data_IF_128409652011
#
_entry.id   IF_128409652011
#
_cell.length_a   1.000
_cell.length_b   1.000
_cell.length_c   1.000
_cell.angle_alpha   90.00
_cell.angle_beta   90.00
_cell.angle_gamma   90.00
#
_symmetry.space_group_name_H-M   'P 1'
#
loop_
_entity.id
_entity.type
_entity.pdbx_description
1 polymer ?
#
# COMPACT_ATOMS: atom_id res chain seq x y z
N UNK A 1 -4.89 70.15 -15.53
CA UNK A 1 -4.60 69.64 -13.85
C UNK A 1 -5.75 68.39 -13.72
N UNK A 2 -4.90 67.10 -12.94
CA UNK A 2 -3.80 66.07 -13.19
C UNK A 2 -4.56 64.77 -13.81
N UNK A 3 -3.42 64.23 -13.97
CA UNK A 3 -3.02 62.66 -14.24
C UNK A 3 -3.62 62.02 -13.28
N UNK A 4 -4.19 60.40 -13.65
CA UNK A 4 -3.76 59.66 -12.75
C UNK A 4 -3.97 58.20 -12.81
N UNK A 5 -3.41 57.85 -13.87
CA UNK A 5 -2.90 56.13 -13.90
C UNK A 5 -2.69 55.25 -12.93
N UNK A 6 -3.69 54.76 -12.18
CA UNK A 6 -3.09 53.89 -11.06
C UNK A 6 -3.35 51.92 -12.01
N UNK A 7 -2.36 51.65 -12.39
CA UNK A 7 -2.28 50.35 -12.99
C UNK A 7 -2.05 49.57 -11.78
N UNK A 8 -2.98 48.66 -11.68
CA UNK A 8 -2.85 47.30 -10.56
C UNK A 8 -2.75 46.06 -11.47
N UNK A 9 -1.84 45.75 -11.65
CA UNK A 9 -1.40 44.43 -12.23
C UNK A 9 -1.91 42.94 -11.62
N UNK A 10 -2.13 42.28 -12.63
CA UNK A 10 -1.65 41.19 -12.70
C UNK A 10 -1.58 40.04 -11.45
N UNK A 11 -1.96 40.23 -10.37
CA UNK A 11 -1.74 38.92 -9.26
C UNK A 11 -2.99 38.81 -9.01
N UNK A 12 -3.22 37.56 -8.87
CA UNK A 12 -2.58 36.20 -8.76
C UNK A 12 -3.67 35.39 -9.40
N UNK A 13 -3.40 34.63 -10.68
CA UNK A 13 -4.09 33.54 -10.81
C UNK A 13 -3.93 32.16 -9.96
N UNK A 14 -4.39 32.25 -8.58
CA UNK A 14 -3.66 31.61 -7.92
C UNK A 14 -5.31 31.30 -6.46
N UNK A 15 -6.02 30.71 -6.94
CA UNK A 15 -6.86 29.83 -6.28
C UNK A 15 -7.44 28.51 -7.22
N UNK A 16 -6.42 28.41 -8.21
CA UNK A 16 -6.18 27.04 -8.44
C UNK A 16 -5.16 25.79 -7.39
N UNK A 17 -5.20 25.71 -6.08
CA UNK A 17 -4.87 25.10 -5.36
C UNK A 17 -5.68 24.84 -4.24
N UNK A 18 -6.53 24.75 -3.92
CA UNK A 18 -7.82 24.20 -3.21
C UNK A 18 -8.37 23.04 -3.44
N UNK A 19 -7.66 22.44 -4.71
CA UNK A 19 -8.23 21.17 -4.87
C UNK A 19 -7.71 20.16 -4.14
N UNK A 20 -8.02 20.03 -2.50
CA UNK A 20 -8.10 19.11 -1.17
C UNK A 20 -8.47 19.58 -0.32
N UNK A 21 -9.73 20.27 -0.27
CA UNK A 21 -10.31 19.99 1.26
C UNK A 21 -12.16 20.20 0.93
N UNK A 22 -12.80 19.03 0.04
CA UNK A 22 -13.81 18.45 0.49
C UNK A 22 -13.04 16.88 0.93
N UNK A 23 -13.56 17.22 2.72
CA UNK A 23 -13.42 15.82 3.66
C UNK A 23 -13.66 14.54 2.87
N UNK A 24 -12.73 13.63 2.08
CA UNK A 24 -13.03 12.84 1.76
C UNK A 24 -14.31 12.06 1.93
N UNK A 25 -15.35 11.71 1.48
CA UNK A 25 -16.27 10.77 1.89
C UNK A 25 -15.50 9.26 1.80
N UNK A 26 -15.31 8.85 3.11
CA UNK A 26 -15.14 7.69 2.86
C UNK A 26 -16.36 6.78 3.10
N UNK A 27 -16.39 6.13 1.87
CA UNK A 27 -17.97 5.04 1.50
C UNK A 27 -17.63 3.90 2.35
N UNK A 28 -16.43 3.30 2.67
CA UNK A 28 -16.21 2.44 3.54
C UNK A 28 -14.72 2.43 4.40
N UNK A 29 -14.68 1.52 5.80
CA UNK A 29 -13.71 1.89 6.48
C UNK A 29 -13.59 0.13 7.04
N UNK A 30 -12.62 0.30 7.01
CA UNK A 30 -12.26 -1.44 7.82
C UNK A 30 -12.18 -2.49 7.47
N UNK A 31 -11.89 -3.49 7.58
CA UNK A 31 -11.92 -4.98 6.87
C UNK A 31 -13.13 -5.63 7.56
N UNK A 32 -13.62 -6.36 6.87
CA UNK A 32 -14.27 -7.31 6.85
C UNK A 32 -13.58 -8.54 7.18
N UNK A 33 -14.22 -9.82 8.40
CA UNK A 33 -13.80 -10.63 7.88
C UNK A 33 -13.58 -11.88 6.71
N UNK A 34 -14.10 -11.56 5.74
CA UNK A 34 -13.45 -11.82 4.28
C UNK A 34 -12.63 -11.62 3.73
N UNK A 35 -12.57 -10.51 4.50
CA UNK A 35 -11.06 -9.45 3.30
C UNK A 35 -10.05 -9.48 4.08
N UNK A 36 -9.96 -9.90 5.76
CA UNK A 36 -9.21 -10.54 6.66
C UNK A 36 -8.57 -11.66 6.13
N UNK A 37 -9.26 -12.69 5.90
CA UNK A 37 -9.11 -14.08 5.27
C UNK A 37 -8.23 -13.73 3.85
N UNK A 38 -8.58 -13.14 2.85
CA UNK A 38 -8.44 -12.94 1.27
C UNK A 38 -6.98 -12.05 1.60
N UNK A 39 -6.68 -11.31 2.53
CA UNK A 39 -5.56 -11.51 2.63
C UNK A 39 -4.45 -11.90 2.86
N UNK A 40 -4.66 -12.33 4.41
CA UNK A 40 -3.78 -13.42 4.42
C UNK A 40 -3.81 -14.91 3.78
N UNK A 41 -4.55 -14.99 2.84
CA UNK A 41 -4.41 -16.74 2.45
C UNK A 41 -3.33 -16.19 0.89
N UNK A 42 -4.20 -14.42 0.73
CA UNK A 42 -3.67 -14.57 -0.75
C UNK A 42 -1.99 -14.27 -0.42
N UNK A 43 -1.09 -13.68 0.50
CA UNK A 43 0.20 -13.81 0.67
C UNK A 43 1.05 -14.99 0.95
N UNK A 44 0.37 -15.64 2.04
CA UNK A 44 0.77 -17.31 2.15
C UNK A 44 0.72 -18.08 0.84
N UNK A 45 -0.38 -17.79 0.09
CA UNK A 45 -0.33 -18.44 -1.27
C UNK A 45 0.96 -17.80 -2.17
N UNK A 46 1.21 -16.73 -2.52
CA UNK A 46 2.39 -16.14 -2.99
C UNK A 46 3.67 -16.76 -2.48
N UNK A 47 3.50 -16.57 -1.20
CA UNK A 47 4.82 -17.66 -0.29
C UNK A 47 5.19 -18.64 -0.75
N UNK A 48 3.94 -19.64 -0.59
CA UNK A 48 4.19 -20.99 -1.01
C UNK A 48 4.29 -21.20 -2.22
N UNK A 49 4.34 -20.05 -3.61
CA UNK A 49 4.72 -20.13 -4.79
C UNK A 49 6.35 -19.92 -4.57
N UNK A 50 6.49 -18.83 -4.02
CA UNK A 50 8.11 -18.89 -3.61
C UNK A 50 9.16 -20.32 -3.29
N UNK A 51 8.49 -20.94 -2.53
CA UNK A 51 8.62 -21.70 -1.42
C UNK A 51 8.86 -22.93 -2.48
N UNK A 52 8.25 -23.26 -3.32
CA UNK A 52 8.02 -24.30 -4.49
C UNK A 52 8.94 -23.80 -5.59
N UNK A 53 9.21 -22.92 -5.74
CA UNK A 53 9.94 -22.62 -6.65
C UNK A 53 8.97 -22.41 -8.26
N UNK A 54 8.02 -22.07 -7.72
CA UNK A 54 6.79 -21.82 -9.27
C UNK A 54 6.83 -20.25 -9.78
N UNK A 55 7.70 -19.53 -8.87
CA UNK A 55 7.94 -17.89 -9.51
C UNK A 55 8.73 -18.09 -10.36
N UNK A 56 8.16 -17.74 -12.08
CA UNK A 56 9.20 -17.49 -12.99
C UNK A 56 10.23 -16.96 -12.92
N UNK A 57 11.49 -17.21 -12.85
CA UNK A 57 12.82 -15.99 -12.62
C UNK A 57 13.13 -16.05 -11.19
N UNK A 58 12.62 -16.31 -10.09
CA UNK A 58 12.86 -16.58 -8.89
C UNK A 58 13.16 -18.05 -8.57
N UNK A 59 14.64 -18.03 -7.08
CA UNK A 59 15.04 -19.08 -6.63
C UNK A 59 13.64 -19.60 -5.78
N UNK A 60 13.96 -20.97 -5.33
CA UNK A 60 13.00 -21.60 -4.61
C UNK A 60 13.81 -21.25 -3.47
N UNK A 61 12.73 -20.30 -2.69
CA UNK A 61 12.95 -19.96 -1.32
C UNK A 61 12.90 -21.13 -0.44
N UNK A 62 13.53 -21.13 0.45
CA UNK A 62 13.41 -22.11 1.71
C UNK A 62 13.16 -21.36 3.79
N UNK A 63 12.31 -22.23 4.28
CA UNK A 63 12.14 -21.84 5.58
C UNK A 63 10.90 -20.81 5.86
N UNK A 64 10.36 -20.61 4.98
CA UNK A 64 8.53 -19.71 4.84
C UNK A 64 7.71 -20.28 6.40
N UNK A 65 7.71 -19.52 6.89
CA UNK A 65 6.52 -19.42 7.91
C UNK A 65 5.46 -19.17 7.30
N UNK A 66 4.35 -19.58 7.83
CA UNK A 66 2.35 -19.25 7.29
C UNK A 66 2.27 -17.21 8.27
N UNK A 67 1.78 -16.69 7.61
CA UNK A 67 1.49 -15.71 7.91
C UNK A 67 0.13 -15.38 8.37
N UNK A 68 0.21 -14.76 9.62
CA UNK A 68 -1.38 -14.77 10.70
C UNK A 68 -1.88 -13.67 10.23
N UNK A 69 -2.91 -12.78 10.65
CA UNK A 69 -3.50 -11.83 10.68
C UNK A 69 -2.94 -11.46 12.15
N UNK A 70 -3.14 -10.14 11.94
CA UNK A 70 -2.33 -8.95 13.38
C UNK A 70 -3.35 -7.83 13.18
N UNK A 71 -3.92 -8.09 14.36
CA UNK A 71 -4.82 -7.21 14.78
C UNK A 71 -4.72 -5.73 15.25
N UNK A 72 -3.10 -5.37 15.94
CA UNK A 72 -2.69 -4.32 15.78
C UNK A 72 -1.68 -3.66 14.93
N UNK A 73 -0.88 -4.55 14.02
CA UNK A 73 -0.66 -3.76 12.25
C UNK A 73 -1.80 -3.62 11.67
N UNK A 74 -2.61 -4.13 11.79
CA UNK A 74 -4.21 -4.05 11.31
C UNK A 74 -4.46 -2.59 11.45
N UNK A 75 -4.74 -2.48 12.61
CA UNK A 75 -5.13 -1.12 13.47
C UNK A 75 -4.01 -0.18 12.65
N UNK A 76 -2.99 0.13 12.94
CA UNK A 76 -2.20 1.25 12.22
C UNK A 76 -2.58 1.32 10.74
N UNK A 77 -2.66 0.07 9.85
CA UNK A 77 -2.82 -0.18 8.89
C UNK A 77 -3.76 1.05 8.71
N UNK A 78 -5.11 0.32 9.00
CA UNK A 78 -6.45 1.25 8.74
C UNK A 78 -6.25 3.02 9.27
N UNK A 79 -5.55 3.32 10.22
CA UNK A 79 -5.18 4.55 10.59
C UNK A 79 -4.29 5.44 9.54
N UNK A 80 -3.65 4.65 8.83
CA UNK A 80 -2.59 5.43 7.71
C UNK A 80 -3.89 5.34 6.33
N UNK A 81 -4.65 4.31 6.29
CA UNK A 81 -5.42 4.45 4.80
C UNK A 81 -6.60 5.68 5.33
N UNK A 82 -7.20 5.43 6.67
CA UNK A 82 -7.83 6.82 6.67
C UNK A 82 -7.63 8.16 6.79
N UNK A 83 -6.31 8.73 6.62
CA UNK A 83 -5.89 9.95 6.06
C UNK A 83 -5.75 9.91 4.75
N UNK A 84 -6.66 9.02 4.00
CA UNK A 84 -6.37 9.31 2.31
C UNK A 84 -5.46 9.78 2.16
N UNK A 85 -4.04 10.40 2.24
CA UNK A 85 -3.06 10.32 1.72
C UNK A 85 -2.27 8.85 1.55
N UNK A 86 -1.34 9.24 -0.03
CA UNK A 86 -0.79 7.83 -0.62
C UNK A 86 0.69 7.83 0.03
N UNK A 87 0.69 7.80 1.08
CA UNK A 87 2.08 8.04 1.70
C UNK A 87 2.78 7.27 2.71
N UNK A 88 3.66 6.44 3.00
CA UNK A 88 3.98 5.47 4.35
C UNK A 88 4.22 6.52 5.36
N UNK A 89 4.07 6.05 6.71
CA UNK A 89 3.98 6.41 7.61
C UNK A 89 5.21 5.84 8.49
N UNK A 90 5.71 6.07 9.70
CA UNK A 90 6.36 5.47 10.35
C UNK A 90 5.17 4.66 11.19
N UNK A 91 5.84 3.45 11.42
CA UNK A 91 4.92 2.65 12.53
C UNK A 91 6.20 2.25 13.66
N UNK A 92 5.59 2.01 14.75
CA UNK A 92 6.30 1.57 16.07
C UNK A 92 5.21 0.56 16.51
N UNK A 93 5.87 -0.74 16.71
CA UNK A 93 5.47 -1.99 17.60
C UNK A 93 6.52 -2.26 18.71
N UNK A 94 5.67 -2.28 19.93
CA UNK A 94 7.22 -2.88 20.92
C UNK A 94 8.00 -4.35 20.36
N UNK A 95 6.96 -5.32 19.72
CA UNK A 95 7.57 -6.38 19.10
C UNK A 95 8.74 -6.87 18.31
N UNK A 96 8.54 -5.21 17.41
CA UNK A 96 9.74 -5.68 15.93
C UNK A 96 10.87 -3.92 16.16
N UNK A 97 11.75 -4.17 15.61
CA UNK A 97 12.45 -3.11 15.34
C UNK A 97 12.08 -2.27 14.75
N UNK A 98 11.41 -2.54 13.47
CA UNK A 98 10.51 -1.96 12.47
C UNK A 98 9.65 -2.59 11.87
N UNK A 99 8.65 -1.91 11.04
CA UNK A 99 7.41 -2.44 10.39
C UNK A 99 7.34 -1.80 8.96
N UNK A 100 7.39 -3.03 8.07
CA UNK A 100 6.90 -3.10 6.55
C UNK A 100 5.61 -2.34 6.23
N UNK A 101 5.92 -2.17 5.18
CA UNK A 101 4.13 -1.23 4.73
C UNK A 101 4.13 -1.87 3.20
N UNK A 102 3.20 -2.19 2.58
CA UNK A 102 2.97 -2.10 1.15
C UNK A 102 1.40 -0.99 1.44
N UNK A 103 1.19 -0.18 0.16
CA UNK A 103 0.08 0.65 0.14
C UNK A 103 0.15 0.32 -1.51
N UNK A 104 -1.66 0.50 -1.53
CA UNK A 104 -2.34 0.22 -2.70
C UNK A 104 -3.20 1.38 -3.04
N UNK A 105 -3.45 1.71 -4.35
CA UNK A 105 -5.03 2.32 -4.93
C UNK A 105 -4.97 2.47 -5.78
N UNK A 106 -6.44 2.38 -5.89
CA UNK A 106 -7.37 2.15 -7.12
C UNK A 106 -8.62 3.38 -7.18
N UNK A 107 -8.16 3.53 -8.64
CA UNK A 107 -9.30 5.00 -9.14
C UNK A 107 -10.55 4.42 -9.93
N UNK A 108 -11.38 4.89 -9.82
CA UNK A 108 -12.80 4.41 -10.77
C UNK A 108 -13.42 5.28 -10.67
N UNK A 109 -14.18 5.55 -12.23
CA UNK A 109 -15.78 6.96 -12.10
C UNK A 109 -16.65 5.98 -11.62
N UNK A 110 -16.98 4.77 -11.66
CA UNK A 110 -18.24 3.73 -10.92
C UNK A 110 -18.00 3.60 -9.76
N UNK A 111 -18.94 3.34 -9.01
CA UNK A 111 -19.09 3.13 -7.96
C UNK A 111 -18.95 1.56 -7.31
N UNK A 112 -17.68 0.99 -6.60
CA UNK A 112 -17.51 -0.09 -6.31
C UNK A 112 -17.75 -0.11 -4.66
N UNK A 113 -18.16 -1.50 -4.41
CA UNK A 113 -18.25 -1.61 -3.17
C UNK A 113 -17.20 -2.58 -2.66
N UNK A 114 -16.15 -1.74 -1.26
CA UNK A 114 -14.97 -2.78 -0.78
C UNK A 114 -14.04 -2.26 -1.23
N UNK A 115 -12.75 -2.85 -1.20
CA UNK A 115 -11.63 -3.27 -2.00
C UNK A 115 -11.43 -4.07 -2.55
N UNK A 116 -10.95 -4.30 -3.57
CA UNK A 116 -10.32 -5.63 -4.16
C UNK A 116 -8.79 -5.77 -3.58
N UNK A 117 -8.86 -6.76 -2.69
CA UNK A 117 -7.59 -6.81 -1.94
C UNK A 117 -6.84 -8.72 -2.98
N UNK A 118 -7.27 -8.57 -3.75
CA UNK A 118 -6.88 -9.74 -4.28
C UNK A 118 -6.61 -9.21 -5.25
N UNK A 119 -6.68 -8.01 -6.30
CA UNK A 119 -5.72 -7.13 -7.16
C UNK A 119 -4.77 -6.52 -6.78
N UNK A 120 -5.06 -5.95 -5.51
CA UNK A 120 -4.27 -5.45 -4.75
C UNK A 120 -3.01 -5.94 -4.46
N UNK A 121 -3.20 -7.70 -3.62
CA UNK A 121 -2.37 -8.18 -3.61
C UNK A 121 -1.13 -8.59 -4.81
N UNK A 122 -2.47 -8.95 -5.95
CA UNK A 122 -2.10 -9.68 -7.10
C UNK A 122 -0.81 -8.68 -7.41
N UNK A 123 -1.15 -7.32 -7.36
CA UNK A 123 -0.16 -5.86 -8.49
C UNK A 123 0.88 -6.32 -7.70
N UNK A 124 1.10 -6.23 -6.34
CA UNK A 124 2.80 -5.98 -5.79
C UNK A 124 3.20 -7.64 -5.53
N UNK A 125 2.70 -8.70 -5.95
CA UNK A 125 2.93 -9.92 -5.87
C UNK A 125 3.91 -9.93 -7.79
N UNK A 126 2.90 -9.61 -8.17
CA UNK A 126 3.16 -9.19 -10.07
C UNK A 126 4.45 -8.37 -10.16
N UNK A 127 4.96 -7.91 -9.06
CA UNK A 127 6.81 -7.05 -9.07
C UNK A 127 7.75 -7.87 -9.14
N UNK A 128 7.61 -9.15 -8.87
CA UNK A 128 8.43 -10.48 -9.22
C UNK A 128 9.30 -10.18 -10.52
N UNK A 129 8.43 -9.44 -11.36
CA UNK A 129 8.77 -9.62 -13.49
C UNK A 129 10.24 -8.66 -13.21
N UNK A 130 9.97 -7.73 -12.30
CA UNK A 130 11.14 -6.59 -12.11
C UNK A 130 11.70 -6.84 -10.76
N UNK A 131 11.83 -7.67 -10.41
CA UNK A 131 13.03 -8.22 -9.46
C UNK A 131 14.13 -9.57 -10.06
N UNK A 132 15.35 -9.32 -9.59
CA UNK A 132 16.44 -10.63 -9.73
C UNK A 132 16.61 -10.69 -8.53
N UNK A 133 16.23 -12.08 -8.39
CA UNK A 133 17.19 -12.04 -6.96
C UNK A 133 18.35 -11.98 -6.21
N UNK A 134 18.67 -11.21 -5.37
CA UNK A 134 19.99 -10.39 -4.57
C UNK A 134 20.09 -9.29 -5.46
N UNK A 135 19.64 -8.81 -5.98
CA UNK A 135 19.67 -7.02 -6.62
C UNK A 135 19.14 -6.34 -5.92
N UNK A 136 19.40 -5.06 -6.47
CA UNK A 136 18.69 -4.12 -5.73
C UNK A 136 17.07 -3.60 -5.33
N UNK A 137 16.84 -3.46 -4.25
CA UNK A 137 15.54 -3.01 -4.21
C UNK A 137 14.74 -1.74 -4.49
N UNK A 138 13.63 -1.77 -5.08
CA UNK A 138 13.46 -0.15 -5.45
C UNK A 138 12.20 0.23 -5.99
N UNK A 139 11.39 1.23 -6.58
CA UNK A 139 9.97 1.42 -6.05
C UNK A 139 9.28 0.45 -7.36
N UNK A 140 9.82 -0.34 -7.77
CA UNK A 140 8.96 -1.23 -9.17
C UNK A 140 9.22 -2.91 -8.15
N UNK A 141 9.30 -2.92 -7.24
CA UNK A 141 10.00 -4.37 -6.70
C UNK A 141 9.72 -4.37 -5.16
N UNK A 142 9.40 -3.43 -4.57
CA UNK A 142 9.45 -3.11 -3.08
C UNK A 142 8.02 -4.17 -2.43
N UNK A 143 7.40 -4.29 -3.45
CA UNK A 143 5.62 -5.17 -2.80
C UNK A 143 6.33 -6.28 -2.57
N UNK A 144 7.06 -6.65 -3.47
CA UNK A 144 6.87 -8.24 -4.15
C UNK A 144 7.90 -8.12 -2.83
N UNK A 145 9.09 -7.90 -2.79
CA UNK A 145 10.11 -8.50 -2.18
C UNK A 145 9.76 -8.61 -0.74
N UNK A 146 8.66 -7.68 -0.39
CA UNK A 146 8.18 -7.61 1.09
C UNK A 146 6.92 -8.85 1.41
N UNK A 147 6.16 -9.24 0.28
CA UNK A 147 5.39 -9.99 -0.14
C UNK A 147 5.92 -11.31 0.53
N UNK A 148 6.97 -11.37 -0.36
CA UNK A 148 7.70 -12.62 -0.47
C UNK A 148 8.98 -12.80 0.78
N UNK A 149 8.83 -11.85 1.70
CA UNK A 149 10.47 -12.00 2.46
C UNK A 149 10.02 -13.07 3.56
N UNK A 150 11.13 -13.56 3.77
CA UNK A 150 11.57 -14.55 5.03
C UNK A 150 11.33 -14.24 6.96
N UNK A 151 10.13 -13.73 7.11
CA UNK A 151 10.43 -13.23 8.24
C UNK A 151 9.82 -13.80 9.24
N UNK A 152 9.97 -13.88 10.27
CA UNK A 152 9.49 -14.84 11.51
C UNK A 152 7.89 -14.61 12.13
N UNK A 153 7.63 -13.37 11.95
CA UNK A 153 6.76 -12.53 12.39
C UNK A 153 6.14 -11.88 12.04
N UNK A 154 4.49 -11.81 11.76
CA UNK A 154 3.46 -11.94 10.90
C UNK A 154 2.33 -11.16 11.28
N UNK A 155 2.35 -10.00 11.02
CA UNK A 155 1.19 -9.16 10.72
C UNK A 155 1.29 -8.77 9.46
N UNK A 156 0.17 -8.18 8.62
CA UNK A 156 -0.11 -7.59 7.66
C UNK A 156 -0.09 -5.98 7.48
N UNK A 157 0.77 -5.34 7.16
CA UNK A 157 0.48 -3.90 7.28
C UNK A 157 0.03 -3.77 5.52
N UNK A 158 -1.31 -3.96 5.34
CA UNK A 158 -1.84 -3.36 3.81
C UNK A 158 -2.69 -2.52 3.94
N UNK A 159 -2.43 -1.28 3.25
CA UNK A 159 -3.11 -0.14 3.36
C UNK A 159 -3.88 0.31 1.95
#
# INVERSE_FOLDING_TARGET
>A
MMYSYTLFLCVSLLSALTLCDAASKIFENGLTERDKRIIVDKHNEVRRLVAEGKISGQPKGTNFKQMKYDETLARAAQQISNTCIFAHKKVTDNRWQAVGQNLYTSMSTAFSKGADWSSAIKSWSDEYKFYKYGGPINSKNGHYTQVSLNMSTLGLLAS
#
